data_IF_638033187512
#
_entry.id   IF_638033187512
#
_cell.length_a   1.000
_cell.length_b   1.000
_cell.length_c   1.000
_cell.angle_alpha   90.00
_cell.angle_beta   90.00
_cell.angle_gamma   90.00
#
_symmetry.space_group_name_H-M   'P 1'
#
loop_
_entity.id
_entity.type
_entity.pdbx_description
1 polymer ?
#
# COMPACT_ATOMS: atom_id res chain seq x y z
N UNK A 1 25.75 11.50 33.03
CA UNK A 1 25.45 11.74 32.28
C UNK A 1 25.13 10.43 31.31
N UNK A 2 25.45 9.50 31.62
CA UNK A 2 25.01 8.52 31.09
C UNK A 2 23.61 7.91 31.49
N UNK A 3 23.37 8.11 33.01
CA UNK A 3 21.93 7.97 33.40
C UNK A 3 20.79 8.75 32.93
N UNK A 4 20.97 10.13 31.83
CA UNK A 4 20.70 10.45 31.23
C UNK A 4 19.91 10.52 30.20
N UNK A 5 21.18 9.51 29.26
CA UNK A 5 20.78 8.98 28.02
C UNK A 5 19.67 8.06 28.08
N UNK A 6 20.02 6.99 29.66
CA UNK A 6 19.38 5.87 29.53
C UNK A 6 18.05 6.47 29.64
N UNK A 7 17.42 7.43 30.43
CA UNK A 7 15.83 8.09 30.72
C UNK A 7 15.59 8.47 29.43
N UNK A 8 16.11 8.99 28.75
CA UNK A 8 15.56 9.59 27.35
C UNK A 8 15.57 8.49 25.96
N UNK A 9 16.10 6.84 26.49
CA UNK A 9 15.80 5.84 25.72
C UNK A 9 14.70 5.35 26.00
N UNK A 10 14.28 5.47 27.33
CA UNK A 10 13.37 4.59 27.77
C UNK A 10 12.23 4.80 27.47
N UNK A 11 12.31 6.18 27.70
CA UNK A 11 10.99 7.37 27.13
C UNK A 11 10.50 7.73 25.62
N UNK A 12 11.94 7.14 25.25
CA UNK A 12 11.55 7.08 23.41
C UNK A 12 11.06 5.88 23.05
N UNK A 13 12.48 5.04 23.58
CA UNK A 13 11.25 3.47 23.23
C UNK A 13 10.01 3.10 24.11
N UNK A 14 9.41 3.97 25.49
CA UNK A 14 7.71 3.63 25.45
C UNK A 14 7.23 4.32 24.48
N UNK A 15 7.24 5.62 24.33
CA UNK A 15 6.70 5.93 23.36
C UNK A 15 6.41 5.04 22.05
N UNK A 16 7.71 5.08 21.33
CA UNK A 16 7.84 3.86 19.95
C UNK A 16 7.10 2.81 20.31
N UNK A 17 6.95 1.88 21.30
CA UNK A 17 6.23 0.42 21.38
C UNK A 17 4.30 1.25 21.69
N UNK A 18 4.32 2.17 22.37
CA UNK A 18 3.00 2.24 22.33
C UNK A 18 2.80 3.06 21.40
N UNK A 19 2.88 3.44 19.90
CA UNK A 19 2.77 4.60 18.82
C UNK A 19 2.67 3.21 17.77
N UNK A 20 4.00 3.11 17.61
CA UNK A 20 4.24 2.45 16.11
C UNK A 20 3.84 1.01 16.83
N UNK A 21 3.39 -0.21 18.01
CA UNK A 21 3.19 -1.61 18.08
C UNK A 21 1.77 -1.78 17.91
N UNK A 22 1.36 -2.36 18.51
CA UNK A 22 -0.02 -2.56 18.58
C UNK A 22 -1.58 -1.93 17.84
N UNK A 23 -1.44 -0.66 18.50
CA UNK A 23 -2.30 0.77 17.86
C UNK A 23 -2.06 1.34 16.44
N UNK A 24 -1.13 1.35 15.80
CA UNK A 24 -0.98 1.33 14.87
C UNK A 24 -1.69 0.22 14.04
N UNK A 25 -0.69 -1.23 14.14
CA UNK A 25 -1.84 -2.36 13.30
C UNK A 25 -3.00 -2.52 13.71
N UNK A 26 -3.70 -2.02 14.43
CA UNK A 26 -4.94 -2.46 14.91
C UNK A 26 -5.82 -0.87 13.85
N UNK A 27 -5.11 0.21 13.73
CA UNK A 27 -5.72 1.06 12.77
C UNK A 27 -5.91 1.08 11.73
N UNK A 28 -4.50 0.36 11.17
CA UNK A 28 -3.99 -0.15 9.92
C UNK A 28 -5.43 -1.28 9.19
N UNK A 29 -5.11 -1.75 10.16
CA UNK A 29 -6.15 -3.09 9.98
C UNK A 29 -7.28 -3.26 9.82
N UNK A 30 -8.22 -2.16 10.97
CA UNK A 30 -9.07 -1.39 11.22
C UNK A 30 -9.90 -0.62 9.81
N UNK A 31 -8.64 0.60 9.41
CA UNK A 31 -9.77 0.84 8.54
C UNK A 31 -9.08 0.31 6.89
N UNK A 32 -8.42 -0.80 6.75
CA UNK A 32 -8.58 -2.04 6.18
C UNK A 32 -9.73 -2.27 5.83
N UNK A 33 -10.11 -2.81 7.01
CA UNK A 33 -11.66 -3.43 6.94
C UNK A 33 -12.55 -2.78 6.95
N UNK A 34 -12.76 -1.55 7.08
CA UNK A 34 -14.01 -0.43 7.48
C UNK A 34 -14.00 -0.20 5.86
N UNK A 35 -12.60 -0.09 4.92
CA UNK A 35 -12.86 0.57 3.67
C UNK A 35 -13.27 -1.03 2.87
N UNK A 36 -13.10 -1.92 3.46
CA UNK A 36 -13.46 -3.31 2.23
C UNK A 36 -14.74 -3.31 2.40
N UNK A 37 -15.07 -3.27 3.75
CA UNK A 37 -16.67 -3.43 3.58
C UNK A 37 -18.02 -2.37 3.20
N UNK A 38 -17.44 -1.09 3.71
CA UNK A 38 -17.65 0.29 2.58
C UNK A 38 -18.00 0.16 1.34
N UNK A 39 -16.72 -0.83 0.72
CA UNK A 39 -16.66 -0.65 -0.61
C UNK A 39 -17.68 -1.78 -1.57
N UNK A 40 -17.94 -2.81 -0.48
CA UNK A 40 -18.72 -3.86 -0.81
C UNK A 40 -17.60 -4.60 -1.33
N UNK A 41 -16.74 -4.95 -0.79
CA UNK A 41 -15.84 -6.01 -1.94
C UNK A 41 -15.14 -5.66 -2.81
N UNK A 42 -15.22 -4.55 -3.33
CA UNK A 42 -14.69 -4.09 -4.70
C UNK A 42 -12.99 -4.97 -4.83
N UNK A 43 -12.32 -5.39 -4.19
CA UNK A 43 -11.10 -5.46 -4.14
C UNK A 43 -11.69 -7.35 -4.85
N UNK A 44 -12.60 -7.82 -4.76
CA UNK A 44 -12.84 -8.91 -5.26
C UNK A 44 -13.51 -8.80 -6.45
N UNK A 45 -14.59 -8.15 -6.44
CA UNK A 45 -15.78 -7.88 -7.49
C UNK A 45 -15.01 -7.59 -8.34
N UNK A 46 -13.98 -6.43 -8.87
CA UNK A 46 -13.88 -5.58 -9.63
C UNK A 46 -12.51 -5.93 -9.90
N UNK A 47 -11.14 -6.82 -9.80
CA UNK A 47 -10.10 -7.64 -10.09
C UNK A 47 -10.40 -8.13 -11.38
N UNK A 48 -10.88 -8.79 -11.63
CA UNK A 48 -11.32 -9.10 -12.98
C UNK A 48 -11.50 -7.86 -14.36
N UNK A 49 -12.13 -7.29 -13.90
CA UNK A 49 -12.65 -5.85 -14.94
C UNK A 49 -11.34 -5.01 -15.17
N UNK A 50 -10.05 -5.00 -13.91
CA UNK A 50 -9.18 -3.77 -13.80
C UNK A 50 -8.17 -4.71 -14.59
N UNK A 51 -7.67 -5.97 -14.17
CA UNK A 51 -6.98 -7.03 -15.05
C UNK A 51 -7.10 -7.11 -16.27
N UNK A 52 -8.42 -7.14 -17.05
CA UNK A 52 -8.87 -6.91 -18.62
C UNK A 52 -8.81 -5.66 -19.32
N UNK A 53 -8.66 -4.93 -18.47
CA UNK A 53 -8.86 -3.41 -18.69
C UNK A 53 -7.13 -2.80 -18.48
N UNK A 54 -6.38 -3.20 -17.96
CA UNK A 54 -4.73 -3.13 -17.92
C UNK A 54 -4.26 -4.23 -18.83
N UNK A 55 -4.23 -5.37 -18.18
CA UNK A 55 -3.84 -6.26 -19.38
C UNK A 55 -4.27 -6.77 -20.91
N UNK A 56 -5.50 -6.26 -20.81
CA UNK A 56 -6.09 -6.50 -22.55
C UNK A 56 -5.71 -4.78 -23.35
N UNK A 57 -5.43 -4.06 -22.58
CA UNK A 57 -4.96 -2.82 -23.49
C UNK A 57 -3.41 -3.11 -23.94
N UNK A 58 -2.77 -4.41 -23.19
CA UNK A 58 -1.30 -4.98 -24.09
C UNK A 58 -1.63 -5.57 -25.55
N UNK A 59 -2.78 -6.29 -25.49
CA UNK A 59 -3.04 -6.57 -26.81
C UNK A 59 -3.99 -6.18 -27.79
N UNK A 60 -4.67 -5.25 -26.90
CA UNK A 60 -5.83 -4.64 -27.83
C UNK A 60 -5.18 -3.40 -28.42
N UNK A 61 -5.24 -3.05 -29.74
CA UNK A 61 -4.74 -1.60 -30.47
C UNK A 61 -4.98 -0.35 -29.45
N UNK A 62 -3.84 0.41 -29.63
CA UNK A 62 -3.07 1.79 -29.51
C UNK A 62 -5.04 2.41 -29.98
N UNK A 63 -5.69 2.65 -28.86
CA UNK A 63 -6.87 3.38 -29.04
C UNK A 63 -6.52 4.87 -28.48
N UNK A 64 -5.96 5.85 -29.62
CA UNK A 64 -5.83 7.05 -28.90
C UNK A 64 -6.94 7.64 -28.13
N UNK A 65 -7.32 7.65 -27.04
CA UNK A 65 -8.65 7.97 -25.92
C UNK A 65 -7.52 9.13 -24.73
N UNK A 66 -7.78 10.25 -25.38
CA UNK A 66 -7.53 11.56 -24.66
C UNK A 66 -8.07 11.26 -23.24
N UNK A 67 -6.56 11.05 -22.80
CA UNK A 67 -6.88 11.35 -21.06
C UNK A 67 -5.33 11.67 -20.61
N UNK A 68 -5.14 12.89 -20.67
CA UNK A 68 -3.88 13.83 -20.02
C UNK A 68 -2.90 12.80 -18.94
N UNK A 69 -2.49 11.39 -19.51
CA UNK A 69 -1.20 11.05 -18.32
C UNK A 69 0.05 10.64 -18.70
N UNK A 70 0.03 11.17 -18.07
CA UNK A 70 2.26 10.99 -18.41
C UNK A 70 2.36 9.43 -18.27
N UNK A 71 1.68 8.58 -18.08
CA UNK A 71 2.26 7.00 -18.38
C UNK A 71 0.73 6.33 -18.20
N UNK A 72 1.32 5.12 -18.99
CA UNK A 72 0.53 4.15 -19.16
C UNK A 72 0.02 3.19 -18.08
N UNK A 73 -1.10 2.90 -18.04
CA UNK A 73 -2.01 2.12 -17.23
C UNK A 73 -0.89 1.07 -16.55
N UNK A 74 -0.10 0.27 -17.18
CA UNK A 74 0.78 -0.77 -17.26
C UNK A 74 1.87 -0.45 -16.21
N UNK A 75 2.38 0.92 -17.13
CA UNK A 75 3.84 1.41 -16.21
C UNK A 75 3.60 2.29 -15.23
N UNK A 76 2.44 2.70 -14.70
CA UNK A 76 1.79 3.29 -13.26
C UNK A 76 1.74 1.99 -12.27
N UNK A 77 0.88 0.77 -12.96
CA UNK A 77 1.26 -0.17 -12.31
C UNK A 77 2.35 -1.03 -11.63
N UNK A 78 3.26 -0.85 -12.92
CA UNK A 78 4.75 -1.63 -12.42
C UNK A 78 5.73 -0.87 -11.99
N UNK A 79 5.29 0.53 -11.73
CA UNK A 79 5.98 1.70 -10.59
C UNK A 79 5.77 0.91 -9.17
N UNK A 80 4.12 1.43 -9.23
CA UNK A 80 3.52 1.28 -7.82
C UNK A 80 4.04 -0.34 -7.27
N UNK A 81 3.76 -1.50 -7.83
CA UNK A 81 4.32 -2.33 -7.74
C UNK A 81 6.16 -2.68 -7.21
N UNK A 82 6.30 -2.06 -8.04
CA UNK A 82 8.37 -1.66 -7.33
C UNK A 82 8.69 -1.68 -6.28
N UNK A 83 7.87 -0.35 -6.37
CA UNK A 83 7.50 0.56 -4.88
C UNK A 83 7.45 -0.35 -3.63
N UNK A 84 6.24 -0.71 -3.62
CA UNK A 84 5.63 -2.05 -2.61
C UNK A 84 6.51 -3.54 -2.43
N UNK A 85 7.41 -3.99 -3.54
CA UNK A 85 7.97 -5.16 -3.60
C UNK A 85 9.31 -4.76 -3.13
N UNK A 86 9.35 -5.07 -1.86
CA UNK A 86 11.00 -4.77 -1.50
C UNK A 86 11.51 -6.14 -0.52
N UNK A 87 12.71 -5.89 -0.11
CA UNK A 87 13.08 -6.96 1.15
C UNK A 87 12.32 -7.49 2.27
N UNK A 88 11.24 -6.66 2.77
CA UNK A 88 10.31 -6.57 3.61
C UNK A 88 9.03 -8.30 3.17
N UNK A 89 9.19 -8.38 1.59
CA UNK A 89 8.44 -9.17 1.08
C UNK A 89 9.20 -10.66 0.65
N UNK A 90 10.31 -10.60 0.69
CA UNK A 90 11.45 -11.15 0.68
C UNK A 90 11.75 -12.05 1.71
N UNK A 91 12.29 -11.15 3.04
CA UNK A 91 12.56 -12.14 4.60
C UNK A 91 11.96 -12.23 5.24
N UNK A 92 10.85 -11.09 4.97
CA UNK A 92 9.26 -11.78 5.96
C UNK A 92 8.48 -13.06 5.57
#
# INVERSE_FOLDING_TARGET
>A
MQQFLSNLTDITAAMDAAIWGVPMLMLLLGTGIYLTVRLHFLQFARFPFIMKKTVGRLFGKKEKGNKSGTLTPVQALTTALAGTVGTGNIAG
#
